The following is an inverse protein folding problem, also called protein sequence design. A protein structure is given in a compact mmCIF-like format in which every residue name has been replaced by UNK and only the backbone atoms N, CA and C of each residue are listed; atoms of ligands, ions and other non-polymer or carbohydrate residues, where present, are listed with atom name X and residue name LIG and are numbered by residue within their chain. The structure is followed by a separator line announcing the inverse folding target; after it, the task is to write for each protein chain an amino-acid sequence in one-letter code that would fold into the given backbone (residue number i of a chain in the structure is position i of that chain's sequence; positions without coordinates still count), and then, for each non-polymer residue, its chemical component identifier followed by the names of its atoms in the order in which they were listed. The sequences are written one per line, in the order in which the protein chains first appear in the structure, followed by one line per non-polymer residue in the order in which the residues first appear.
data_IF_665126167564
#
_entry.id   IF_665126167564
#
_cell.length_a   1.000
_cell.length_b   1.000
_cell.length_c   1.000
_cell.angle_alpha   90.00
_cell.angle_beta   90.00
_cell.angle_gamma   90.00
#
_symmetry.space_group_name_H-M   'P 1'
#
loop_
_entity.id
_entity.type
_entity.pdbx_description
1 polymer ?
#
# COMPACT_ATOMS: atom_id res chain seq x y z
N UNK A 1 -4.40 -3.98 -5.44
CA UNK A 1 -3.84 -4.79 -3.84
C UNK A 1 -4.63 -5.98 -3.78
N UNK A 2 -5.53 -6.06 -3.05
CA UNK A 2 -6.68 -7.36 -2.77
C UNK A 2 -6.45 -8.33 -3.93
N UNK A 3 -6.46 -7.97 -5.37
CA UNK A 3 -6.38 -8.94 -6.67
C UNK A 3 -5.21 -9.72 -6.42
N UNK A 4 -4.11 -9.29 -5.83
CA UNK A 4 -2.97 -10.05 -5.81
C UNK A 4 -2.87 -11.33 -4.49
N UNK A 5 -4.40 -11.22 -4.03
CA UNK A 5 -4.11 -11.83 -2.52
C UNK A 5 -5.09 -13.06 -3.51
N UNK A 6 -3.54 -14.46 -3.35
CA UNK A 6 -4.17 -15.51 -3.98
C UNK A 6 -5.00 -16.29 -2.95
N UNK A 7 -5.37 -17.29 -3.17
CA UNK A 7 -5.72 -18.78 -2.43
C UNK A 7 -4.90 -18.85 -1.07
N UNK A 8 -3.37 -19.38 -1.28
CA UNK A 8 -2.73 -19.17 -0.61
C UNK A 8 -2.36 -18.34 0.60
N UNK A 9 -2.30 -17.25 0.22
CA UNK A 9 -2.85 -15.74 1.32
C UNK A 9 -3.58 -15.91 2.04
N UNK A 10 -4.97 -16.49 1.49
CA UNK A 10 -6.03 -16.50 2.42
C UNK A 10 -5.73 -18.09 3.02
N UNK A 11 -5.63 -18.70 3.09
CA UNK A 11 -5.33 -20.21 3.97
C UNK A 11 -4.12 -19.83 4.79
N UNK A 12 -3.25 -18.93 4.05
CA UNK A 12 -2.14 -18.53 5.44
C UNK A 12 -2.68 -17.70 6.50
N UNK A 13 -3.42 -16.69 6.36
CA UNK A 13 -3.98 -15.69 7.24
C UNK A 13 -5.05 -16.79 8.07
N UNK A 14 -5.55 -17.96 7.45
CA UNK A 14 -6.61 -18.81 8.13
C UNK A 14 -5.95 -19.49 9.02
N UNK A 15 -4.79 -19.77 8.53
CA UNK A 15 -3.33 -20.84 10.02
C UNK A 15 -3.41 -20.02 10.68
N UNK A 16 -2.77 -18.95 10.35
CA UNK A 16 -2.15 -17.84 11.12
C UNK A 16 -4.06 -17.13 12.40
N UNK A 17 -4.57 -16.99 12.03
CA UNK A 17 -5.68 -16.60 12.70
C UNK A 17 -5.84 -17.61 13.51
N UNK A 18 -5.99 -19.14 13.26
CA UNK A 18 -6.33 -20.38 14.38
C UNK A 18 -4.94 -20.40 14.87
N UNK A 19 -3.82 -20.30 14.99
CA UNK A 19 -2.77 -20.23 15.89
C UNK A 19 -2.85 -19.46 17.08
N UNK A 20 -3.09 -17.74 16.44
CA UNK A 20 -3.80 -17.11 17.14
C UNK A 20 -4.46 -17.08 18.25
N UNK A 21 -5.88 -17.47 17.47
CA UNK A 21 -6.90 -17.26 18.67
C UNK A 21 -7.15 -19.07 18.85
N UNK A 22 -6.73 -19.92 18.26
CA UNK A 22 -7.00 -21.20 18.80
C UNK A 22 -8.26 -21.80 17.54
N UNK A 23 -8.28 -22.80 17.68
CA UNK A 23 -9.53 -23.35 16.55
C UNK A 23 -10.68 -24.06 17.93
N UNK A 24 -10.46 -24.16 19.18
CA UNK A 24 -11.54 -24.23 19.58
C UNK A 24 -12.47 -22.75 20.18
N UNK A 25 -11.52 -21.44 20.26
CA UNK A 25 -11.90 -20.26 20.22
C UNK A 25 -12.92 -19.34 19.08
N UNK A 26 -11.84 -19.92 18.25
CA UNK A 26 -12.71 -19.24 17.00
C UNK A 26 -14.33 -19.55 16.45
N UNK A 27 -14.58 -20.59 16.72
CA UNK A 27 -16.21 -20.32 17.01
C UNK A 27 -17.00 -19.49 17.21
N UNK A 28 -16.24 -19.65 18.92
CA UNK A 28 -17.33 -18.55 19.85
C UNK A 28 -17.09 -17.11 19.50
N UNK A 29 -16.05 -17.08 19.35
CA UNK A 29 -15.41 -15.05 18.37
C UNK A 29 -16.37 -15.40 17.53
N UNK A 30 -17.02 -16.24 16.43
CA UNK A 30 -17.78 -16.03 14.93
C UNK A 30 -19.00 -15.68 15.43
N UNK A 31 -19.42 -16.70 16.81
CA UNK A 31 -21.15 -16.36 17.35
C UNK A 31 -20.83 -15.03 17.88
N UNK A 32 -20.06 -14.55 18.84
CA UNK A 32 -20.17 -13.19 19.84
C UNK A 32 -19.97 -12.02 18.43
N UNK A 33 -19.27 -11.64 17.03
CA UNK A 33 -19.34 -11.00 16.60
C UNK A 33 -20.74 -11.05 15.71
N UNK A 34 -21.40 -11.93 15.49
CA UNK A 34 -22.87 -12.46 14.80
C UNK A 34 -23.52 -11.61 15.24
N UNK A 35 -23.74 -12.69 17.17
CA UNK A 35 -24.77 -11.78 17.89
C UNK A 35 -24.41 -10.61 18.44
N UNK A 36 -23.45 -9.51 17.95
CA UNK A 36 -23.16 -8.17 18.06
C UNK A 36 -23.57 -7.56 16.54
N UNK A 37 -23.09 -8.81 15.46
CA UNK A 37 -24.09 -7.66 14.10
C UNK A 37 -25.45 -7.51 13.92
N UNK A 38 -26.48 -8.58 14.48
CA UNK A 38 -27.80 -8.73 14.50
C UNK A 38 -28.21 -8.01 15.65
N UNK A 39 -27.61 -7.70 16.79
CA UNK A 39 -27.81 -6.96 17.67
C UNK A 39 -27.64 -5.03 17.61
N UNK A 40 -26.98 -4.86 16.57
CA UNK A 40 -26.29 -3.45 15.68
C UNK A 40 -27.68 -3.07 14.63
N UNK A 41 -27.61 -4.52 13.96
CA UNK A 41 -29.15 -3.96 12.96
C UNK A 41 -30.18 -3.77 13.35
N UNK A 42 -30.36 -4.84 14.56
CA UNK A 42 -32.05 -4.43 15.31
C UNK A 42 -31.99 -3.42 15.70
N UNK A 43 -30.93 -2.86 16.27
CA UNK A 43 -31.06 -1.37 16.81
C UNK A 43 -31.24 -0.20 15.64
N UNK A 44 -30.42 -0.41 14.83
CA UNK A 44 -30.15 0.87 13.87
C UNK A 44 -32.31 0.89 12.78
N UNK A 45 -32.44 -0.57 13.00
CA UNK A 45 -33.83 -0.50 12.67
C UNK A 45 -34.50 -0.16 13.25
N UNK A 46 -34.84 0.06 14.91
CA UNK A 46 -35.79 0.31 15.86
C UNK A 46 -35.13 1.34 15.63
N UNK A 47 -34.68 2.23 15.91
CA UNK A 47 -34.10 3.31 16.25
C UNK A 47 -34.33 4.42 14.24
N UNK A 48 -34.51 3.68 13.37
CA UNK A 48 -35.17 4.22 12.19
C UNK A 48 -36.62 4.25 12.06
N UNK A 49 -37.39 3.26 12.71
CA UNK A 49 -38.33 3.00 12.93
C UNK A 49 -38.84 4.34 14.01
N UNK A 50 -38.34 4.62 14.69
CA UNK A 50 -38.68 5.55 16.01
C UNK A 50 -38.57 6.61 14.99
N UNK A 51 -37.80 7.70 14.52
CA UNK A 51 -36.94 8.15 13.65
C UNK A 51 -38.08 8.96 12.74
N UNK A 52 -38.11 7.56 11.71
CA UNK A 52 -39.07 8.25 10.78
C UNK A 52 -40.30 8.68 11.33
N UNK A 53 -40.73 8.18 12.02
CA UNK A 53 -41.82 8.79 13.01
C UNK A 53 -42.03 10.65 13.06
N UNK A 54 -40.61 11.14 13.45
CA UNK A 54 -40.55 12.63 14.05
C UNK A 54 -39.53 13.29 13.37
N UNK A 55 -38.55 12.81 12.43
CA UNK A 55 -37.49 13.40 11.80
C UNK A 55 -37.16 13.30 10.00
N UNK A 56 -38.40 13.08 9.64
CA UNK A 56 -38.90 12.78 7.95
C UNK A 56 -37.65 13.84 7.49
N UNK A 57 -37.94 14.87 7.30
CA UNK A 57 -37.66 16.18 7.03
C UNK A 57 -36.00 16.01 6.73
N UNK A 58 -35.65 15.79 8.22
CA UNK A 58 -34.03 15.93 8.37
C UNK A 58 -33.50 15.09 7.54
N UNK A 59 -34.44 13.91 7.44
CA UNK A 59 -33.60 12.82 6.58
C UNK A 59 -33.20 12.91 5.06
N UNK A 60 -34.13 13.64 4.56
CA UNK A 60 -34.00 14.11 3.49
C UNK A 60 -32.99 14.80 2.80
N UNK A 61 -32.09 15.78 3.75
CA UNK A 61 -31.14 16.37 3.64
C UNK A 61 -29.84 15.18 3.89
N UNK A 62 -29.95 14.07 4.64
CA UNK A 62 -28.91 13.02 5.23
C UNK A 62 -28.91 12.07 4.12
N UNK A 63 -30.17 12.11 2.88
CA UNK A 63 -30.19 11.17 1.89
C UNK A 63 -28.98 11.40 0.67
N UNK A 64 -29.00 12.64 0.59
CA UNK A 64 -28.00 12.64 -0.44
C UNK A 64 -26.56 12.16 0.04
N UNK A 65 -26.14 12.24 1.62
CA UNK A 65 -25.03 11.93 1.85
C UNK A 65 -24.89 10.26 1.97
N UNK A 66 -26.12 9.86 2.34
CA UNK A 66 -25.99 8.39 2.22
C UNK A 66 -26.33 8.14 0.75
N UNK A 67 -26.91 8.05 0.09
CA UNK A 67 -26.50 7.87 -1.77
C UNK A 67 -25.11 8.19 -2.09
N UNK A 68 -24.58 9.05 -1.96
CA UNK A 68 -23.23 9.03 -2.15
C UNK A 68 -22.46 8.22 -1.82
N UNK A 69 -22.45 7.53 -0.41
CA UNK A 69 -22.13 6.40 0.41
C UNK A 69 -22.23 5.12 -0.51
N UNK A 70 -23.78 5.39 -0.86
CA UNK A 70 -24.22 3.72 -1.33
C UNK A 70 -23.91 4.15 -2.46
N UNK A 71 -23.20 4.76 -3.92
CA UNK A 71 -22.56 4.76 -5.06
C UNK A 71 -21.54 4.28 -4.81
N UNK A 72 -20.37 5.33 -3.44
CA UNK A 72 -19.07 4.84 -3.12
C UNK A 72 -19.22 2.89 -2.85
N UNK A 73 -19.96 2.33 -2.56
CA UNK A 73 -20.06 1.44 -2.11
C UNK A 73 -20.39 0.17 -2.97
N UNK A 74 -21.23 0.83 -4.12
CA UNK A 74 -22.04 -0.12 -5.44
C UNK A 74 -20.34 -0.33 -6.34
N UNK A 75 -19.49 1.00 -6.07
CA UNK A 75 -18.02 0.99 -6.77
C UNK A 75 -17.17 0.24 -6.18
N UNK A 76 -17.31 -0.14 -5.02
CA UNK A 76 -16.38 -1.04 -4.40
C UNK A 76 -15.41 -0.70 -4.01
N UNK A 77 -14.68 -1.08 -3.27
CA UNK A 77 -13.36 -0.71 -2.62
C UNK A 77 -12.15 -0.06 -3.30
N UNK A 78 -11.66 -0.72 -4.77
CA UNK A 78 -11.14 -0.41 -5.24
C UNK A 78 -11.82 0.72 -6.16
N UNK A 79 -12.70 0.36 -6.71
CA UNK A 79 -13.23 2.14 -8.03
C UNK A 79 -13.26 3.17 -6.72
N UNK A 80 -13.77 2.58 -5.71
CA UNK A 80 -13.90 4.07 -4.41
C UNK A 80 -12.62 4.39 -4.30
N UNK A 81 -11.75 3.62 -4.28
CA UNK A 81 -9.92 4.30 -3.90
C UNK A 81 -9.66 4.95 -5.50
N UNK A 82 -9.72 3.93 -6.43
CA UNK A 82 -9.76 4.67 -7.53
C UNK A 82 -10.28 6.32 -8.03
N UNK A 83 -11.42 6.01 -7.71
CA UNK A 83 -12.10 7.12 -7.91
C UNK A 83 -11.34 8.47 -7.26
N UNK A 84 -10.83 8.49 -5.67
CA UNK A 84 -10.74 9.12 -4.81
C UNK A 84 -9.50 9.49 -5.25
N UNK A 85 -8.50 8.89 -5.78
CA UNK A 85 -7.07 9.31 -6.13
C UNK A 85 -7.23 9.83 -7.46
N UNK A 86 -8.24 9.29 -8.53
CA UNK A 86 -7.47 9.62 -10.11
C UNK A 86 -8.21 10.77 -9.96
N UNK A 87 -9.96 11.36 -9.80
CA UNK A 87 -10.73 12.29 -9.93
C UNK A 87 -10.18 13.85 -9.14
N UNK A 88 -9.69 13.31 -7.96
CA UNK A 88 -9.04 14.16 -7.41
C UNK A 88 -7.57 14.95 -8.05
N UNK A 89 -6.94 14.50 -8.33
CA UNK A 89 -5.84 14.93 -9.04
C UNK A 89 -5.09 14.93 -10.60
N UNK A 90 -5.94 14.99 -11.72
CA UNK A 90 -6.09 15.03 -12.66
C UNK A 90 -4.58 15.36 -12.91
N UNK A 91 -3.72 16.71 -12.44
CA UNK A 91 -2.96 16.82 -12.84
C UNK A 91 -1.41 16.07 -12.63
N UNK A 92 -1.97 15.77 -11.49
CA UNK A 92 -0.90 14.00 -11.60
C UNK A 92 -0.77 13.42 -12.20
N UNK A 93 -1.97 13.03 -13.04
CA UNK A 93 -2.51 11.78 -13.47
C UNK A 93 -1.08 11.77 -15.43
N UNK A 94 -1.24 13.38 -15.67
CA UNK A 94 -1.02 14.20 -16.87
C UNK A 94 0.90 14.17 -16.65
N UNK A 95 0.72 14.33 -15.65
CA UNK A 95 2.45 14.18 -15.34
C UNK A 95 2.92 12.90 -15.76
N UNK A 96 2.49 11.69 -15.56
CA UNK A 96 2.35 10.71 -15.72
C UNK A 96 2.60 10.14 -17.44
N UNK A 97 2.00 11.14 -18.03
CA UNK A 97 1.30 10.81 -19.42
C UNK A 97 3.22 10.72 -20.33
N UNK A 98 3.38 9.41 -20.78
CA UNK A 98 4.82 9.23 -21.35
C UNK A 98 4.70 10.07 -22.45
N UNK A 99 3.56 11.18 -23.32
CA UNK A 99 3.78 12.24 -23.98
C UNK A 99 4.46 13.29 -23.66
N UNK A 100 4.24 13.08 -22.39
CA UNK A 100 4.85 14.65 -21.82
C UNK A 100 6.40 14.37 -20.99
N UNK A 101 6.74 13.24 -20.37
CA UNK A 101 7.73 12.75 -19.95
C UNK A 101 8.92 12.76 -21.21
N UNK A 102 8.45 12.36 -22.58
CA UNK A 102 9.48 12.38 -23.66
C UNK A 102 9.65 14.07 -23.89
N UNK A 103 8.63 14.72 -23.86
CA UNK A 103 8.88 16.06 -24.17
C UNK A 103 9.55 16.87 -23.54
N UNK A 104 10.16 16.41 -22.47
CA UNK A 104 10.78 17.18 -21.15
C UNK A 104 12.28 16.22 -21.15
N UNK A 105 12.43 15.12 -21.71
CA UNK A 105 13.45 13.87 -21.63
C UNK A 105 14.30 14.38 -22.47
N UNK A 106 14.28 15.35 -24.34
CA UNK A 106 14.79 15.61 -25.10
C UNK A 106 16.01 16.75 -24.38
N UNK A 107 15.65 17.49 -23.50
CA UNK A 107 16.53 18.72 -23.39
C UNK A 107 18.00 18.13 -22.72
N UNK A 108 18.33 17.30 -22.25
CA UNK A 108 19.66 16.50 -21.47
C UNK A 108 20.39 14.96 -22.62
N UNK A 109 19.94 15.75 -23.85
CA UNK A 109 20.82 14.37 -24.43
C UNK A 109 21.72 15.26 -25.49
N UNK A 110 21.71 16.41 -25.78
CA UNK A 110 22.64 17.39 -26.38
C UNK A 110 24.16 17.49 -25.82
N UNK A 111 24.77 17.24 -24.56
CA UNK A 111 25.40 17.80 -23.88
C UNK A 111 26.74 16.32 -23.67
N UNK A 112 26.30 14.98 -23.57
CA UNK A 112 27.17 14.04 -23.70
C UNK A 112 28.02 13.85 -25.18
N UNK A 113 27.90 14.38 -26.26
CA UNK A 113 28.80 14.37 -27.73
C UNK A 113 29.90 15.33 -27.89
N UNK A 114 30.03 15.85 -26.79
CA UNK A 114 31.71 17.08 -26.80
C UNK A 114 32.10 16.77 -25.63
N UNK A 115 33.40 15.48 -25.35
CA UNK A 115 34.57 15.02 -24.83
C UNK A 115 34.46 14.13 -24.83
N UNK A 116 35.05 13.13 -25.67
CA UNK A 116 36.82 13.48 -25.82
C UNK A 116 37.44 12.84 -25.26
N UNK A 117 37.82 11.25 -26.09
CA UNK A 117 39.31 10.38 -25.62
C UNK A 117 39.30 9.48 -24.39
N UNK A 118 39.60 8.16 -25.15
CA UNK A 118 40.38 7.16 -24.35
C UNK A 118 41.19 7.45 -23.06
N UNK A 119 40.59 5.50 -22.44
CA UNK A 119 41.76 4.89 -22.44
C UNK A 119 41.00 3.79 -21.51
N UNK A 120 41.39 2.39 -22.14
CA UNK A 120 40.52 1.15 -21.58
C UNK A 120 42.11 0.07 -20.67
N UNK A 121 41.99 -0.09 -19.08
CA UNK A 121 42.90 -1.14 -18.42
C UNK A 121 43.29 -2.34 -19.21
N UNK A 122 44.08 -2.57 -19.55
CA UNK A 122 44.91 -4.18 -19.93
C UNK A 122 45.31 -4.65 -18.64
N UNK A 123 45.47 -5.77 -18.21
CA UNK A 123 46.18 -6.32 -16.55
C UNK A 123 47.17 -6.93 -17.23
N UNK A 124 48.55 -6.82 -16.62
CA UNK A 124 49.58 -7.88 -16.45
C UNK A 124 49.43 -8.71 -15.20
N UNK A 125 50.01 -9.54 -15.68
CA UNK A 125 50.25 -11.07 -14.25
C UNK A 125 51.21 -10.67 -13.86
N UNK A 126 51.47 -11.55 -12.03
CA UNK A 126 52.45 -11.54 -11.03
C UNK A 126 53.46 -11.95 -11.20
N UNK A 127 54.82 -11.02 -10.34
CA UNK A 127 55.62 -11.31 -10.08
C UNK A 127 55.97 -11.36 -8.13
N UNK A 128 56.25 -12.20 -7.68
CA UNK A 128 56.67 -12.89 -6.42
C UNK A 128 57.35 -11.99 -5.35
N UNK A 129 57.54 -11.68 -4.20
CA UNK A 129 58.10 -11.74 -3.03
C UNK A 129 59.51 -10.96 -3.14
N UNK A 130 59.18 -10.06 -2.00
CA UNK A 130 60.26 -9.26 -0.91
C UNK A 130 59.57 -8.90 -0.22
N UNK A 131 60.15 -9.08 1.32
CA UNK A 131 59.58 -9.19 2.73
C UNK A 131 60.33 -8.06 3.55
N UNK A 132 59.69 -7.22 4.45
CA UNK A 132 60.08 -6.44 5.33
C UNK A 132 58.49 -6.29 6.22
N UNK A 133 59.76 -6.52 7.59
CA UNK A 133 58.48 -7.02 8.93
C UNK A 133 58.08 -5.37 9.37
N UNK A 134 57.58 -5.70 10.85
CA UNK A 134 55.90 -5.38 11.16
C UNK A 134 55.92 -4.14 11.72
N UNK A 135 54.37 -3.40 11.70
CA UNK A 135 54.09 -2.24 12.39
C UNK A 135 52.79 -2.84 13.38
N UNK A 136 52.53 -2.92 14.18
CA UNK A 136 52.17 -2.74 15.00
C UNK A 136 50.39 -3.06 15.28
N UNK A 137 49.78 -3.58 15.10
CA UNK A 137 47.97 -3.93 14.54
C UNK A 137 47.35 -2.86 15.79
N UNK A 138 46.63 -2.19 16.08
CA UNK A 138 45.90 -1.54 16.62
C UNK A 138 44.69 -2.52 16.96
N UNK A 139 44.36 -2.64 18.27
CA UNK A 139 43.62 -3.94 18.73
C UNK A 139 42.35 -3.07 18.99
N UNK A 140 41.20 -4.21 18.98
CA UNK A 140 39.90 -3.53 18.93
C UNK A 140 39.23 -3.53 20.66
N UNK A 141 40.01 -3.51 21.44
CA UNK A 141 39.62 -3.80 22.87
C UNK A 141 39.14 -2.72 23.61
N UNK A 142 39.67 -1.30 23.01
CA UNK A 142 39.63 0.28 23.29
C UNK A 142 38.01 0.97 22.94
N UNK A 143 36.83 0.05 22.24
CA UNK A 143 35.96 0.65 21.91
C UNK A 143 34.53 -0.02 22.69
N UNK A 144 34.77 -0.13 24.26
CA UNK A 144 34.03 -0.22 25.18
C UNK A 144 33.52 0.70 26.05
#
# INVERSE_FOLDING_TARGET
MFSSIGWPEIITLLVLGLIIIGPERLPKVIEDVRAAAYAAKKAINNAKAELNGDFGADFEELREPINKLASIQRMGPKAALTKALFDGDQEFMDTFDPKKIMEDGTAGQAYREKQGGVEKPQTPPPSETQKAQPKQGFSWDDIT
#
